data_IF_015473026146
#
_entry.id   IF_015473026146
#
_cell.length_a   1.000
_cell.length_b   1.000
_cell.length_c   1.000
_cell.angle_alpha   90.00
_cell.angle_beta   90.00
_cell.angle_gamma   90.00
#
_symmetry.space_group_name_H-M   'P 1'
#
loop_
_entity.id
_entity.type
_entity.pdbx_description
1 polymer ?
#
# COMPACT_ATOMS: atom_id res chain seq x y z
N UNK A 1 -5.82 -11.30 -58.10
CA UNK A 1 -6.09 -10.74 -56.95
C UNK A 1 -6.71 -11.32 -56.18
N UNK A 2 -7.35 -11.71 -55.89
CA UNK A 2 -8.51 -12.73 -54.79
C UNK A 2 -7.27 -13.46 -53.91
N UNK A 3 -6.54 -14.23 -55.10
CA UNK A 3 -5.80 -15.55 -54.35
C UNK A 3 -4.52 -15.16 -53.74
N UNK A 4 -4.06 -13.95 -53.56
CA UNK A 4 -2.95 -13.26 -53.03
C UNK A 4 -3.28 -12.84 -51.44
N UNK A 5 -4.61 -12.35 -51.54
CA UNK A 5 -5.19 -12.10 -50.39
C UNK A 5 -5.52 -13.70 -49.61
N UNK A 6 -5.72 -14.15 -50.10
CA UNK A 6 -6.07 -15.03 -48.99
C UNK A 6 -4.69 -15.92 -48.57
N UNK A 7 -3.89 -15.87 -48.93
CA UNK A 7 -1.98 -16.53 -48.55
C UNK A 7 -1.76 -15.81 -47.97
N UNK A 8 -1.70 -14.41 -48.16
CA UNK A 8 -1.36 -13.40 -47.02
C UNK A 8 -2.16 -13.34 -45.64
N UNK A 9 -3.71 -13.71 -45.28
CA UNK A 9 -4.45 -13.84 -44.30
C UNK A 9 -4.16 -15.24 -43.52
N UNK A 10 -4.06 -16.32 -44.54
CA UNK A 10 -3.08 -17.53 -43.59
C UNK A 10 -1.83 -17.35 -43.37
N UNK A 11 -1.24 -16.10 -43.77
CA UNK A 11 -0.04 -16.16 -43.37
C UNK A 11 0.19 -15.54 -41.51
N UNK A 12 -0.97 -14.45 -41.82
CA UNK A 12 -1.01 -13.57 -40.55
C UNK A 12 -1.57 -14.52 -39.84
N UNK A 13 -2.80 -15.21 -39.76
CA UNK A 13 -3.34 -16.49 -38.63
C UNK A 13 -1.76 -17.43 -38.03
N UNK A 14 -1.21 -17.81 -38.89
CA UNK A 14 -0.73 -18.50 -38.86
C UNK A 14 1.06 -17.94 -38.09
N UNK A 15 1.07 -16.44 -37.78
CA UNK A 15 2.02 -16.09 -37.22
C UNK A 15 1.51 -15.53 -35.41
N UNK A 16 -0.13 -15.32 -35.66
CA UNK A 16 -0.43 -15.03 -34.39
C UNK A 16 -0.84 -16.44 -33.52
N UNK A 17 -1.05 -17.52 -34.25
CA UNK A 17 -1.11 -18.58 -33.75
C UNK A 17 0.13 -19.16 -33.46
N UNK A 18 1.35 -19.02 -33.85
CA UNK A 18 2.80 -19.70 -33.08
C UNK A 18 2.73 -18.76 -31.74
N UNK A 19 2.76 -17.54 -32.00
CA UNK A 19 3.24 -16.85 -30.24
C UNK A 19 1.99 -17.16 -29.43
N UNK A 20 0.93 -17.69 -29.70
CA UNK A 20 -0.04 -18.32 -28.85
C UNK A 20 0.56 -19.63 -28.15
N UNK A 21 0.79 -20.68 -28.64
CA UNK A 21 0.76 -21.87 -28.70
C UNK A 21 2.73 -22.21 -28.30
N UNK A 22 3.20 -20.80 -28.84
CA UNK A 22 4.42 -20.89 -28.20
C UNK A 22 4.61 -20.18 -26.58
N UNK A 23 3.74 -19.71 -26.15
CA UNK A 23 3.02 -19.12 -24.73
C UNK A 23 2.56 -20.06 -23.76
N UNK A 24 1.57 -20.30 -24.44
CA UNK A 24 0.84 -21.64 -23.81
C UNK A 24 2.03 -23.08 -23.18
N UNK A 25 2.82 -23.33 -24.44
CA UNK A 25 3.65 -24.42 -24.51
C UNK A 25 5.08 -24.08 -23.41
N UNK A 26 5.74 -22.63 -23.54
CA UNK A 26 6.27 -22.24 -22.59
C UNK A 26 6.69 -22.17 -21.20
N UNK A 27 7.04 -23.28 -20.10
CA UNK A 27 7.12 -23.06 -19.07
C UNK A 27 6.93 -21.93 -18.31
N UNK A 28 5.51 -21.81 -16.88
CA UNK A 28 5.56 -20.73 -16.64
C UNK A 28 6.33 -20.55 -15.89
N UNK A 29 6.70 -18.91 -15.28
CA UNK A 29 7.93 -18.65 -14.11
C UNK A 29 7.51 -19.03 -13.11
N UNK A 30 8.52 -19.95 -12.42
CA UNK A 30 8.47 -20.47 -11.11
C UNK A 30 8.87 -19.75 -9.58
N UNK A 31 8.14 -19.90 -8.72
CA UNK A 31 8.91 -19.49 -7.44
C UNK A 31 9.77 -20.19 -7.05
N UNK A 32 11.36 -19.35 -6.73
CA UNK A 32 12.54 -20.50 -6.19
C UNK A 32 13.25 -18.94 -4.90
N UNK A 33 12.71 -19.41 -4.24
CA UNK A 33 13.30 -18.74 -3.18
C UNK A 33 14.73 -18.27 -2.69
N UNK A 34 15.25 -17.47 -2.92
CA UNK A 34 16.91 -17.11 -2.25
C UNK A 34 17.40 -17.21 -1.16
N UNK A 35 18.41 -17.94 -1.31
CA UNK A 35 19.06 -18.70 -0.20
C UNK A 35 20.86 -17.96 -0.29
N UNK A 36 20.69 -16.90 -1.60
CA UNK A 36 22.29 -16.10 -1.02
C UNK A 36 22.42 -15.21 -0.03
N UNK A 37 23.34 -14.95 0.26
CA UNK A 37 24.17 -13.65 1.33
C UNK A 37 23.91 -12.64 0.77
N UNK A 38 24.13 -12.68 -0.53
CA UNK A 38 23.22 -11.18 -0.90
C UNK A 38 21.53 -10.86 -0.71
N UNK A 39 21.09 -11.76 -0.84
CA UNK A 39 19.75 -11.76 -0.62
C UNK A 39 19.56 -11.50 0.56
N UNK A 40 19.58 -12.44 1.59
CA UNK A 40 19.52 -12.19 2.96
C UNK A 40 20.52 -10.75 3.35
N UNK A 41 21.14 -10.11 2.98
CA UNK A 41 22.11 -8.80 3.57
C UNK A 41 21.06 -7.85 2.77
N UNK A 42 20.50 -7.94 1.46
CA UNK A 42 19.54 -7.02 1.21
C UNK A 42 18.35 -7.14 1.57
N UNK A 43 17.58 -7.67 2.36
CA UNK A 43 16.69 -8.15 3.08
C UNK A 43 16.28 -7.44 4.38
N UNK A 44 17.87 -7.76 5.35
CA UNK A 44 18.07 -7.13 6.10
C UNK A 44 18.02 -5.55 6.71
N UNK A 45 19.04 -5.07 5.22
CA UNK A 45 18.83 -4.08 4.99
C UNK A 45 17.46 -3.06 4.69
N UNK A 46 16.93 -3.45 3.82
CA UNK A 46 15.76 -3.06 3.63
C UNK A 46 14.84 -2.64 5.02
N UNK A 47 14.58 -4.00 5.54
CA UNK A 47 14.10 -3.98 7.07
C UNK A 47 14.26 -3.04 8.22
N UNK A 48 15.75 -3.08 8.10
CA UNK A 48 16.50 -2.49 9.43
C UNK A 48 16.27 -0.57 8.69
N UNK A 49 16.39 -0.53 7.77
CA UNK A 49 16.33 0.41 7.01
C UNK A 49 14.87 1.24 6.87
N UNK A 50 14.00 0.34 6.99
CA UNK A 50 12.37 0.60 7.08
C UNK A 50 12.00 0.76 8.91
N UNK A 51 12.45 0.13 9.45
CA UNK A 51 12.06 0.18 11.31
C UNK A 51 13.71 1.40 11.65
N UNK A 52 14.26 1.70 11.16
CA UNK A 52 14.82 3.05 11.33
C UNK A 52 14.39 4.28 10.67
N UNK A 53 13.50 4.15 10.05
CA UNK A 53 12.80 5.26 9.12
C UNK A 53 13.93 5.92 8.65
N UNK A 54 15.03 5.49 7.97
CA UNK A 54 16.05 6.09 7.38
C UNK A 54 15.60 6.15 6.15
N UNK A 55 14.75 7.52 5.57
CA UNK A 55 14.70 7.49 3.86
C UNK A 55 15.70 7.83 3.18
N UNK A 56 16.22 8.35 3.74
CA UNK A 56 17.96 8.75 2.84
C UNK A 56 18.45 7.63 2.52
N UNK A 57 18.74 6.12 3.02
CA UNK A 57 19.35 5.14 2.50
C UNK A 57 18.54 4.33 1.90
N UNK A 58 17.31 4.26 1.44
CA UNK A 58 16.33 3.96 0.54
C UNK A 58 17.14 3.49 -1.13
N UNK A 59 17.55 4.39 -1.62
CA UNK A 59 18.44 4.38 -3.03
C UNK A 59 19.59 3.43 -2.65
N UNK A 60 19.93 2.86 -1.58
CA UNK A 60 21.02 1.57 -1.00
C UNK A 60 20.39 0.47 -0.82
N UNK A 61 18.77 0.38 -0.50
CA UNK A 61 18.21 -0.67 0.05
C UNK A 61 17.96 -0.78 -1.63
N UNK A 62 17.42 -0.14 -1.99
CA UNK A 62 16.81 -0.22 -3.83
C UNK A 62 17.96 -1.13 -4.49
N UNK A 63 19.15 -0.85 -4.61
CA UNK A 63 20.30 -1.04 -5.08
C UNK A 63 20.47 -2.50 -4.66
N UNK A 64 20.39 -2.99 -3.32
CA UNK A 64 21.19 -4.15 -2.68
C UNK A 64 19.70 -5.63 -3.34
N UNK A 65 18.37 -4.91 -3.17
CA UNK A 65 17.52 -5.41 -3.49
C UNK A 65 17.38 -6.15 -4.91
N UNK A 66 18.01 -5.15 -5.71
CA UNK A 66 17.75 -5.30 -6.97
C UNK A 66 18.73 -6.09 -7.39
N UNK A 67 20.12 -5.84 -6.83
CA UNK A 67 21.29 -7.10 -7.39
C UNK A 67 21.09 -8.09 -6.84
N UNK A 68 20.69 -8.64 -5.89
CA UNK A 68 19.97 -10.02 -5.08
C UNK A 68 18.74 -10.41 -6.83
N UNK A 69 17.90 -9.81 -6.51
CA UNK A 69 16.76 -10.51 -7.61
C UNK A 69 17.39 -10.71 -9.13
N UNK A 70 18.71 -9.35 -9.28
CA UNK A 70 19.49 -10.29 -10.55
C UNK A 70 19.78 -11.73 -10.25
N UNK A 71 20.45 -12.03 -9.06
CA UNK A 71 20.95 -12.95 -9.01
C UNK A 71 19.50 -14.04 -9.33
N UNK A 72 18.62 -14.15 -8.43
CA UNK A 72 17.31 -14.92 -8.82
C UNK A 72 16.30 -14.02 -8.96
N UNK A 73 16.13 -13.78 -10.41
CA UNK A 73 14.90 -13.33 -10.58
C UNK A 73 13.09 -14.12 -9.75
N UNK A 74 13.30 -15.28 -9.44
CA UNK A 74 12.16 -16.18 -9.44
C UNK A 74 11.91 -16.00 -7.67
N UNK A 75 12.69 -15.30 -7.04
CA UNK A 75 11.88 -15.13 -5.64
C UNK A 75 11.10 -13.92 -5.59
N UNK A 76 9.27 -14.46 -5.16
CA UNK A 76 8.45 -13.47 -4.91
C UNK A 76 8.86 -12.11 -4.27
N UNK A 77 9.28 -12.62 -2.95
CA UNK A 77 9.44 -11.81 -1.43
C UNK A 77 10.92 -10.56 -2.02
N UNK A 78 11.58 -10.84 -2.76
CA UNK A 78 12.59 -10.07 -3.12
C UNK A 78 12.30 -8.90 -4.19
N UNK A 79 11.30 -9.28 -5.18
CA UNK A 79 10.44 -8.46 -6.11
C UNK A 79 9.26 -7.76 -5.28
N UNK A 80 8.52 -8.38 -4.50
CA UNK A 80 7.64 -7.50 -4.14
C UNK A 80 8.27 -6.15 -3.08
N UNK A 81 9.76 -6.44 -2.00
CA UNK A 81 10.15 -5.65 -2.03
C UNK A 81 11.01 -4.52 -2.52
N UNK A 82 11.26 -4.86 -3.33
CA UNK A 82 11.57 -3.76 -4.47
C UNK A 82 10.34 -3.09 -4.74
N UNK A 83 9.28 -3.49 -5.09
CA UNK A 83 7.44 -3.07 -5.16
C UNK A 83 7.45 -1.90 -3.90
N UNK A 84 7.95 -2.22 -2.90
CA UNK A 84 7.39 -1.59 -1.66
C UNK A 84 8.36 -0.51 -1.54
N UNK A 85 10.07 -0.91 -1.93
CA UNK A 85 10.95 0.48 -1.99
C UNK A 85 10.38 1.63 -2.88
N UNK A 86 9.59 1.50 -4.18
CA UNK A 86 9.15 2.19 -4.96
C UNK A 86 7.84 2.98 -4.38
N UNK A 87 6.87 2.29 -3.71
CA UNK A 87 6.11 2.58 -2.89
C UNK A 87 5.83 3.72 -1.76
N UNK A 88 7.46 3.46 -0.88
CA UNK A 88 8.21 4.02 0.19
C UNK A 88 8.30 5.17 -0.67
N UNK A 89 9.16 5.40 -1.40
CA UNK A 89 9.54 6.27 -2.18
C UNK A 89 8.03 7.49 -2.71
N UNK A 90 7.40 6.85 -3.59
CA UNK A 90 5.95 7.61 -3.42
C UNK A 90 5.46 8.10 -2.36
N UNK A 91 5.25 7.35 -1.20
CA UNK A 91 4.23 7.88 -0.15
C UNK A 91 5.06 8.86 0.64
N UNK A 92 6.42 8.76 0.30
CA UNK A 92 6.84 9.50 1.89
C UNK A 92 7.71 10.86 0.82
N UNK A 93 7.29 11.02 -0.33
CA UNK A 93 8.05 11.97 -1.37
C UNK A 93 8.67 13.47 -1.01
N UNK A 94 7.57 13.98 0.48
CA UNK A 94 7.27 15.02 0.31
C UNK A 94 8.40 15.34 1.56
N UNK A 95 9.18 14.20 2.08
CA UNK A 95 10.63 14.24 2.46
C UNK A 95 11.57 15.03 1.65
N UNK A 96 11.48 15.16 0.31
CA UNK A 96 12.59 15.46 -0.52
C UNK A 96 12.21 17.21 -0.54
N UNK A 97 12.77 17.88 -0.88
CA UNK A 97 13.42 19.75 -0.92
C UNK A 97 12.30 20.10 -2.22
N UNK A 98 11.96 18.91 -3.22
CA UNK A 98 11.64 18.90 -4.31
C UNK A 98 11.08 17.88 -4.67
N UNK A 99 9.67 17.57 -5.43
CA UNK A 99 8.99 16.43 -5.97
C UNK A 99 9.56 16.07 -7.28
N UNK A 100 10.46 15.09 -7.22
CA UNK A 100 10.94 14.44 -8.58
C UNK A 100 9.70 13.83 -9.46
N UNK A 101 9.91 14.19 -10.67
CA UNK A 101 9.28 13.97 -11.43
C UNK A 101 9.41 12.50 -12.31
N UNK A 102 10.17 12.01 -11.50
CA UNK A 102 10.30 10.36 -12.09
C UNK A 102 9.72 9.81 -10.59
N UNK A 103 8.29 10.30 -10.49
CA UNK A 103 7.39 9.26 -9.58
C UNK A 103 6.59 8.62 -10.63
N UNK A 104 6.65 9.08 -11.64
CA UNK A 104 6.24 8.44 -12.66
C UNK A 104 6.93 7.03 -13.18
N UNK A 105 8.07 7.01 -12.96
CA UNK A 105 8.61 5.81 -13.34
C UNK A 105 9.05 4.87 -11.81
N UNK A 106 8.24 5.45 -10.55
CA UNK A 106 8.53 4.48 -9.20
C UNK A 106 7.34 4.02 -9.27
N UNK A 107 5.89 4.38 -9.72
CA UNK A 107 5.30 3.83 -9.80
C UNK A 107 5.14 2.22 -11.18
N UNK A 108 5.51 2.48 -12.29
CA UNK A 108 5.60 2.19 -13.28
C UNK A 108 6.53 0.49 -12.63
N UNK A 109 7.95 0.79 -12.27
CA UNK A 109 8.74 0.08 -11.41
C UNK A 109 7.87 -0.64 -9.85
N UNK A 110 6.94 -0.32 -9.51
CA UNK A 110 6.22 -0.87 -8.57
C UNK A 110 5.31 -1.14 -8.93
N UNK A 111 4.72 -1.39 -9.94
CA UNK A 111 3.83 -2.41 -10.82
C UNK A 111 4.16 -3.16 -11.20
N UNK A 112 5.55 -3.32 -11.85
CA UNK A 112 6.46 -4.05 -12.30
C UNK A 112 6.55 -5.65 -11.14
N UNK A 113 7.34 -4.79 -10.66
CA UNK A 113 7.74 -5.61 -9.29
C UNK A 113 6.65 -6.47 -8.36
N UNK A 114 5.44 -6.26 -8.55
CA UNK A 114 3.99 -6.20 -7.52
C UNK A 114 3.89 -7.56 -8.76
N UNK A 115 3.70 -6.89 -9.71
CA UNK A 115 3.37 -7.90 -10.73
C UNK A 115 3.75 -9.21 -10.95
N UNK A 116 5.28 -9.53 -10.96
CA UNK A 116 6.21 -10.32 -10.65
C UNK A 116 6.10 -11.19 -9.93
N UNK A 117 5.93 -10.86 -8.25
CA UNK A 117 5.38 -11.27 -7.13
C UNK A 117 4.64 -12.17 -6.58
N UNK A 118 3.38 -11.22 -7.36
CA UNK A 118 1.99 -12.17 -7.77
C UNK A 118 1.83 -13.24 -8.48
N UNK A 119 2.55 -13.16 -9.92
CA UNK A 119 2.69 -14.03 -10.62
C UNK A 119 3.59 -15.32 -10.25
N UNK A 120 4.43 -15.02 -9.29
CA UNK A 120 5.32 -16.05 -8.49
C UNK A 120 4.44 -16.91 -7.53
N UNK A 121 3.94 -15.44 -6.68
CA UNK A 121 3.03 -16.27 -5.54
C UNK A 121 1.46 -15.51 -5.64
N UNK A 122 0.57 -16.68 -6.83
CA UNK A 122 -0.38 -15.69 -7.05
C UNK A 122 -1.85 -16.18 -5.91
N UNK A 123 -1.33 -16.33 -4.82
CA UNK A 123 -2.24 -16.80 -3.26
C UNK A 123 -2.03 -15.75 -2.59
N UNK A 124 -0.84 -14.73 -3.03
CA UNK A 124 -0.76 -13.85 -1.75
C UNK A 124 -1.41 -12.57 -1.88
N UNK A 125 -2.24 -12.24 -0.88
CA UNK A 125 -3.44 -11.19 -1.29
C UNK A 125 -2.60 -9.96 -0.97
N UNK A 126 -1.58 -10.17 -0.30
CA UNK A 126 -0.58 -8.93 -0.16
C UNK A 126 -0.16 -8.29 -1.09
N UNK A 127 0.16 -9.01 -2.22
CA UNK A 127 1.19 -8.56 -3.37
C UNK A 127 0.00 -8.43 -4.25
N UNK A 128 -1.27 -9.06 -4.22
CA UNK A 128 -1.85 -8.77 -5.39
C UNK A 128 -3.35 -7.16 -4.44
N UNK A 129 -3.24 -7.04 -3.56
CA UNK A 129 -3.54 -5.46 -2.86
C UNK A 129 -2.44 -4.32 -3.69
N UNK A 130 -1.36 -4.81 -3.43
CA UNK A 130 -0.24 -3.74 -3.54
C UNK A 130 -0.71 -3.40 -5.34
N UNK A 131 -0.70 -4.83 -5.90
CA UNK A 131 -0.53 -4.68 -7.80
C UNK A 131 -1.48 -4.11 -7.93
N UNK A 132 -3.09 -3.86 -7.31
CA UNK A 132 -4.32 -3.48 -7.51
C UNK A 132 -3.71 -2.08 -7.40
N UNK A 133 -3.10 -1.66 -6.34
CA UNK A 133 -2.99 -0.07 -6.02
C UNK A 133 -2.25 0.22 -6.96
N UNK A 134 -0.91 -0.13 -6.93
CA UNK A 134 -0.28 -0.04 -8.17
C UNK A 134 -0.51 0.83 -9.41
N UNK A 135 -1.25 -0.54 -10.03
CA UNK A 135 -2.59 -0.22 -11.53
C UNK A 135 -3.23 0.98 -11.42
N UNK A 136 -4.23 1.14 -10.52
CA UNK A 136 -4.91 2.19 -10.21
C UNK A 136 -4.16 3.12 -9.92
N UNK A 137 -3.28 3.29 -9.21
CA UNK A 137 -2.49 5.02 -9.51
C UNK A 137 -1.86 5.29 -10.85
N UNK A 138 -1.17 4.04 -11.75
CA UNK A 138 -0.63 4.06 -12.99
C UNK A 138 -1.07 4.83 -13.99
N UNK A 139 -2.73 3.99 -13.81
CA UNK A 139 -3.67 4.34 -14.65
C UNK A 139 -4.18 5.94 -14.54
N UNK A 140 -4.17 6.71 -13.09
CA UNK A 140 -4.71 7.95 -13.09
C UNK A 140 -3.60 9.02 -13.32
N UNK A 141 -2.55 8.28 -13.06
CA UNK A 141 -1.00 9.71 -13.92
C UNK A 141 -0.84 9.35 -15.55
N UNK A 142 -1.14 8.27 -16.00
CA UNK A 142 -0.90 8.08 -17.45
C UNK A 142 -2.42 8.22 -18.22
N UNK A 143 -3.42 8.91 -17.31
CA UNK A 143 -4.99 8.81 -17.98
C UNK A 143 -5.13 7.54 -18.78
N UNK A 144 -4.94 6.43 -18.49
CA UNK A 144 -5.60 5.03 -18.78
C UNK A 144 -6.58 4.59 -18.03
N UNK A 145 -7.71 5.02 -18.31
CA UNK A 145 -8.82 4.27 -17.60
C UNK A 145 -9.38 2.76 -17.25
N UNK A 146 -8.97 2.23 -18.70
CA UNK A 146 -8.18 0.27 -18.91
C UNK A 146 -7.78 -0.19 -17.46
N UNK A 147 -6.63 0.58 -17.65
CA UNK A 147 -5.96 0.15 -16.06
C UNK A 147 -6.23 0.57 -15.35
N UNK A 148 -6.98 1.95 -14.62
CA UNK A 148 -7.66 2.22 -13.26
C UNK A 148 -8.74 1.35 -13.07
N UNK A 149 -9.83 0.64 -13.95
CA UNK A 149 -10.58 -0.19 -13.75
C UNK A 149 -10.25 -1.86 -13.27
N UNK A 150 -9.04 -2.26 -14.21
CA UNK A 150 -7.95 -3.12 -14.13
C UNK A 150 -8.02 -3.59 -12.54
N UNK A 151 -7.16 -2.32 -11.88
CA UNK A 151 -6.47 -2.22 -10.29
C UNK A 151 -7.60 -2.40 -9.67
N UNK A 152 -8.70 -1.35 -9.52
CA UNK A 152 -9.82 -1.28 -8.78
C UNK A 152 -10.03 -3.12 -8.57
N UNK A 153 -10.58 -4.02 -9.78
CA UNK A 153 -11.24 -5.38 -9.87
C UNK A 153 -9.85 -6.15 -9.17
N UNK A 154 -8.29 -5.84 -9.14
CA UNK A 154 -7.24 -6.73 -8.16
C UNK A 154 -7.50 -6.15 -7.27
N UNK A 155 -8.03 -5.26 -6.57
CA UNK A 155 -7.96 -4.85 -5.39
C UNK A 155 -9.18 -5.13 -4.81
N UNK A 156 -10.60 -5.22 -5.32
CA UNK A 156 -11.59 -6.02 -4.98
C UNK A 156 -11.32 -7.62 -4.65
N UNK A 157 -10.17 -8.59 -5.53
CA UNK A 157 -10.14 -9.39 -5.39
C UNK A 157 -8.87 -9.91 -4.12
N UNK A 158 -8.37 -8.83 -3.96
CA UNK A 158 -7.13 -8.98 -2.81
C UNK A 158 -8.07 -9.25 -1.67
N UNK A 159 -9.15 -7.92 -1.54
CA UNK A 159 -9.93 -7.72 0.00
C UNK A 159 -11.19 -9.04 0.30
N UNK A 160 -11.69 -9.53 -0.99
CA UNK A 160 -11.98 -11.16 -1.24
C UNK A 160 -11.16 -12.08 -0.37
N UNK A 161 -9.94 -12.31 -0.42
CA UNK A 161 -8.63 -12.78 -0.49
C UNK A 161 -8.51 -12.90 1.33
N UNK A 162 -8.19 -11.68 1.42
CA UNK A 162 -7.67 -11.38 2.54
C UNK A 162 -8.06 -9.74 2.96
N UNK A 163 -10.06 -9.30 3.85
CA UNK A 163 -10.34 -8.79 3.72
C UNK A 163 -9.67 -7.69 4.99
N UNK A 164 -9.23 -8.19 6.34
CA UNK A 164 -8.75 -7.54 7.32
C UNK A 164 -7.35 -6.91 6.89
N UNK A 165 -6.71 -7.14 6.00
CA UNK A 165 -5.34 -6.27 5.37
C UNK A 165 -5.54 -5.20 4.19
N UNK A 166 -6.43 -6.07 3.50
CA UNK A 166 -6.68 -5.40 1.94
C UNK A 166 -7.66 -4.33 1.74
N UNK A 167 -8.64 -4.39 2.69
CA UNK A 167 -9.49 -2.87 3.02
C UNK A 167 -8.77 -1.67 3.85
N UNK A 168 -7.77 -1.84 4.62
CA UNK A 168 -6.45 -0.66 5.05
C UNK A 168 -5.85 -0.14 3.45
N UNK A 169 -5.58 -1.35 2.80
CA UNK A 169 -4.44 -1.22 1.79
C UNK A 169 -4.89 -0.51 0.84
N UNK A 170 -6.51 -1.19 0.33
CA UNK A 170 -6.82 -0.32 -1.11
C UNK A 170 -7.24 1.19 -0.67
N UNK A 171 -7.91 1.34 0.68
CA UNK A 171 -8.25 2.81 1.08
C UNK A 171 -7.26 3.85 1.11
N UNK A 172 -6.37 2.80 2.00
CA UNK A 172 -5.05 3.90 2.08
C UNK A 172 -4.66 5.05 0.97
N UNK A 173 -4.07 4.58 0.42
CA UNK A 173 -4.09 5.77 -0.92
C UNK A 173 -5.36 6.78 -1.54
N UNK A 174 -6.22 6.62 -1.66
CA UNK A 174 -7.65 7.27 -1.64
C UNK A 174 -8.04 8.00 -0.39
N UNK A 175 -7.12 8.28 0.52
CA UNK A 175 -7.01 9.44 1.21
C UNK A 175 -6.52 10.88 0.76
N UNK A 176 -5.83 10.69 -0.43
CA UNK A 176 -5.41 11.60 -1.04
C UNK A 176 -6.51 12.48 -1.89
N UNK A 177 -7.42 11.93 -2.42
CA UNK A 177 -8.29 12.34 -2.87
C UNK A 177 -9.09 13.34 -2.68
N UNK A 178 -9.89 13.75 -3.43
CA UNK A 178 -10.39 15.08 -2.66
C UNK A 178 -11.80 14.55 -1.96
N UNK A 179 -12.17 15.45 -0.86
CA UNK A 179 -13.23 14.43 0.34
C UNK A 179 -14.92 14.22 -0.53
N UNK A 180 -14.97 14.92 -1.52
CA UNK A 180 -16.22 14.50 -2.01
C UNK A 180 -16.29 13.86 -2.96
N UNK A 181 -15.14 13.19 -3.51
CA UNK A 181 -14.92 12.17 -4.39
C UNK A 181 -15.78 10.75 -3.81
N UNK A 182 -16.39 10.17 -4.53
CA UNK A 182 -16.79 8.56 -4.57
C UNK A 182 -15.75 8.01 -4.37
N UNK A 183 -14.66 7.91 -4.80
CA UNK A 183 -13.69 6.67 -4.33
C UNK A 183 -12.84 7.14 -3.02
N UNK A 184 -12.88 8.94 -2.59
CA UNK A 184 -12.80 8.77 -1.05
C UNK A 184 -13.70 8.61 -0.08
N UNK A 185 -14.99 8.39 -0.73
CA UNK A 185 -16.07 7.76 0.61
C UNK A 185 -15.91 6.43 0.56
N UNK A 186 -15.88 5.98 -0.45
CA UNK A 186 -15.73 4.17 -0.43
C UNK A 186 -14.31 3.78 0.15
N UNK A 187 -13.27 4.76 -0.01
CA UNK A 187 -12.13 4.54 0.81
C UNK A 187 -12.10 4.73 2.25
N UNK A 188 -12.66 5.75 2.60
CA UNK A 188 -13.24 5.91 4.18
C UNK A 188 -14.34 4.56 4.06
N UNK A 189 -15.47 4.15 3.97
CA UNK A 189 -16.02 3.14 4.07
C UNK A 189 -15.34 1.82 4.02
N UNK A 190 -14.15 1.80 3.95
CA UNK A 190 -12.93 0.47 3.75
C UNK A 190 -12.69 0.50 5.07
N UNK A 191 -12.15 1.50 5.53
CA UNK A 191 -11.46 2.11 6.99
C UNK A 191 -12.91 1.35 7.73
N UNK A 192 -13.76 1.79 7.62
CA UNK A 192 -14.91 1.19 8.32
C UNK A 192 -15.06 -0.51 8.60
N UNK A 193 -14.52 -0.58 7.53
CA UNK A 193 -15.14 -2.28 7.35
C UNK A 193 -13.90 -2.85 8.04
N UNK A 194 -12.65 -2.09 7.92
CA UNK A 194 -11.54 -3.01 8.34
C UNK A 194 -11.73 -3.25 10.06
N UNK A 195 -12.37 -1.70 10.84
CA UNK A 195 -12.64 -1.66 12.22
C UNK A 195 -13.64 -2.88 12.46
N UNK A 196 -14.87 -3.01 11.52
CA UNK A 196 -16.06 -4.08 11.66
C UNK A 196 -14.85 -5.62 11.67
N UNK A 197 -14.31 -6.10 10.91
CA UNK A 197 -13.66 -6.99 10.76
C UNK A 197 -12.92 -7.28 11.90
N UNK A 198 -11.79 -6.62 12.68
CA UNK A 198 -10.81 -6.09 13.67
C UNK A 198 -11.48 -6.64 14.76
N UNK A 199 -12.73 -6.12 15.35
CA UNK A 199 -13.65 -6.24 16.29
C UNK A 199 -14.59 -7.13 16.49
N UNK A 200 -14.20 -8.31 15.04
CA UNK A 200 -15.49 -9.22 15.25
C UNK A 200 -17.35 -9.21 14.79
N UNK A 201 -16.95 -7.29 14.56
CA UNK A 201 -18.37 -7.36 15.04
C UNK A 201 -18.71 -5.37 14.25
N UNK A 202 -19.97 -5.08 13.59
CA UNK A 202 -20.30 -3.68 13.57
C UNK A 202 -19.86 -2.53 14.91
N UNK A 203 -18.93 -2.02 14.62
CA UNK A 203 -18.52 -0.96 15.37
C UNK A 203 -19.54 0.18 14.97
N UNK A 204 -19.70 1.24 16.30
CA UNK A 204 -20.56 2.23 16.85
C UNK A 204 -20.31 3.32 16.11
N UNK A 205 -20.38 3.43 14.58
CA UNK A 205 -19.72 4.91 14.03
C UNK A 205 -19.87 6.71 14.74
N UNK A 206 -20.95 6.50 15.62
CA UNK A 206 -21.40 7.79 16.22
C UNK A 206 -20.26 7.91 17.56
N UNK A 207 -19.70 6.67 18.05
CA UNK A 207 -18.83 6.63 19.22
C UNK A 207 -17.73 5.24 19.24
N UNK A 208 -17.13 5.53 18.32
CA UNK A 208 -16.29 4.19 18.12
C UNK A 208 -15.24 4.03 18.83
N UNK A 209 -15.62 3.47 20.22
CA UNK A 209 -14.41 3.00 21.39
C UNK A 209 -13.91 1.73 20.94
N UNK A 210 -12.57 1.76 20.92
CA UNK A 210 -12.13 0.12 20.77
C UNK A 210 -11.65 -0.56 21.91
N UNK A 211 -11.88 0.14 22.97
CA UNK A 211 -11.05 -0.45 24.05
C UNK A 211 -11.41 -2.14 24.60
N UNK A 212 -13.09 -2.16 24.19
CA UNK A 212 -13.24 -3.98 24.46
C UNK A 212 -12.87 -4.45 23.61
N UNK A 213 -11.97 -4.08 22.35
CA UNK A 213 -11.52 -4.97 21.48
C UNK A 213 -10.52 -5.32 21.94
N UNK A 214 -9.96 -4.35 22.43
CA UNK A 214 -8.31 -4.83 22.88
C UNK A 214 -7.86 -6.16 23.37
N UNK A 215 -8.98 -7.01 23.68
CA UNK A 215 -8.60 -8.12 24.21
C UNK A 215 -8.31 -9.35 23.14
N UNK A 216 -8.40 -9.05 21.95
CA UNK A 216 -8.61 -10.07 20.68
C UNK A 216 -7.36 -9.71 19.69
N UNK A 217 -6.89 -8.86 20.12
CA UNK A 217 -4.99 -8.74 19.86
C UNK A 217 -4.16 -9.92 19.92
N UNK A 218 -3.50 -9.97 18.50
CA UNK A 218 -2.91 -11.54 17.92
C UNK A 218 -1.75 -11.41 17.30
N UNK A 219 -0.79 -12.21 16.84
CA UNK A 219 0.31 -12.25 16.04
C UNK A 219 -0.32 -12.86 15.18
N UNK A 220 -1.32 -13.80 15.11
CA UNK A 220 -1.54 -15.07 14.33
C UNK A 220 -2.96 -15.03 13.46
N UNK A 221 -2.74 -15.77 12.14
CA UNK A 221 -3.73 -16.26 11.29
C UNK A 221 -4.15 -15.04 10.28
N UNK A 222 -5.22 -14.54 9.85
CA UNK A 222 -5.73 -13.36 8.87
C UNK A 222 -5.51 -12.11 9.93
N UNK A 223 -6.11 -12.41 11.28
CA UNK A 223 -6.94 -11.32 12.02
C UNK A 223 -5.35 -10.83 12.77
N UNK A 224 -3.86 -10.99 12.40
CA UNK A 224 -2.99 -10.36 12.33
C UNK A 224 -2.62 -9.32 11.73
N UNK A 225 -3.57 -8.82 10.46
CA UNK A 225 -3.46 -7.21 10.00
C UNK A 225 -3.92 -6.02 10.78
N UNK A 226 -5.04 -6.47 11.95
CA UNK A 226 -5.51 -6.04 12.79
C UNK A 226 -4.67 -5.25 13.83
N UNK A 227 -3.47 -5.50 14.35
CA UNK A 227 -2.87 -5.31 15.36
C UNK A 227 -1.11 -5.45 15.30
N UNK A 228 -0.17 -4.62 15.79
CA UNK A 228 1.10 -4.54 15.47
C UNK A 228 1.61 -5.68 15.31
N UNK A 229 2.60 -5.91 14.60
CA UNK A 229 3.27 -6.64 14.62
C UNK A 229 5.14 -6.27 14.22
N UNK A 230 6.24 -7.29 14.02
CA UNK A 230 7.25 -7.30 13.91
C UNK A 230 7.52 -6.50 12.75
N UNK A 231 6.30 -6.54 11.66
CA UNK A 231 6.41 -6.12 9.90
C UNK A 231 6.24 -4.55 10.45
N UNK A 232 5.41 -4.01 11.19
CA UNK A 232 4.39 -2.31 11.19
C UNK A 232 4.39 -2.90 13.27
N UNK A 233 5.62 -2.22 13.90
CA UNK A 233 5.20 -2.49 15.13
C UNK A 233 4.42 -1.24 15.67
N UNK A 234 3.89 -0.09 14.95
CA UNK A 234 2.93 0.59 15.40
C UNK A 234 1.95 0.46 14.27
N UNK A 235 1.20 0.06 13.55
CA UNK A 235 0.28 -0.96 12.71
C UNK A 235 -0.95 -0.01 13.29
N UNK A 236 -1.41 -0.05 14.51
CA UNK A 236 -2.30 -0.14 15.13
C UNK A 236 -2.47 1.50 15.15
N UNK A 237 -1.48 2.47 15.78
CA UNK A 237 -1.09 3.20 15.81
C UNK A 237 -1.51 4.09 14.70
N UNK A 238 -0.50 3.72 13.39
CA UNK A 238 -0.82 4.20 12.21
C UNK A 238 -2.28 4.12 11.59
N UNK A 239 -2.93 3.18 11.56
CA UNK A 239 -4.13 2.92 11.24
C UNK A 239 -4.89 3.68 11.60
N UNK A 240 -5.13 4.14 13.41
CA UNK A 240 -6.21 5.15 13.77
C UNK A 240 -5.85 6.59 12.90
N UNK A 241 -4.28 6.83 12.94
CA UNK A 241 -3.66 8.24 12.48
C UNK A 241 -4.52 8.42 11.05
N UNK A 242 -4.24 7.87 10.30
CA UNK A 242 -4.83 7.54 8.93
C UNK A 242 -6.39 7.57 8.83
N UNK A 243 -6.99 6.58 9.50
CA UNK A 243 -8.29 6.81 9.63
C UNK A 243 -9.03 8.07 10.26
N UNK A 244 -8.51 8.43 11.29
CA UNK A 244 -8.51 10.03 12.14
C UNK A 244 -8.29 11.75 10.77
N UNK A 245 -7.67 11.12 10.08
CA UNK A 245 -7.16 11.60 8.91
C UNK A 245 -8.64 12.51 7.77
N UNK A 246 -9.02 10.76 7.07
CA UNK A 246 -9.46 10.62 6.92
C UNK A 246 -11.17 11.70 7.01
N UNK A 247 -11.69 10.83 8.14
CA UNK A 247 -12.21 11.74 8.74
C UNK A 247 -12.47 13.21 8.99
N UNK A 248 -11.43 13.52 9.57
CA UNK A 248 -11.28 15.40 9.63
C UNK A 248 -11.08 15.59 8.30
N UNK A 249 -10.82 15.14 7.19
CA UNK A 249 -10.68 16.09 5.84
C UNK A 249 -11.86 16.03 4.93
N UNK A 250 -13.05 14.73 5.57
CA UNK A 250 -14.52 14.62 5.64
C UNK A 250 -15.25 15.88 5.97
N UNK A 251 -14.32 16.53 6.99
CA UNK A 251 -15.39 17.71 8.07
C UNK A 251 -15.87 16.74 9.07
N UNK A 252 -15.68 15.61 9.46
CA UNK A 252 -16.34 14.92 10.61
C UNK A 252 -15.02 15.21 11.83
N UNK A 253 -14.51 16.20 12.17
CA UNK A 253 -13.39 16.31 13.20
C UNK A 253 -13.85 15.92 14.58
N UNK A 254 -15.29 15.65 14.82
CA UNK A 254 -15.75 15.67 16.31
C UNK A 254 -15.44 13.56 16.16
N UNK A 255 -16.05 12.64 15.20
CA UNK A 255 -15.42 11.80 15.02
C UNK A 255 -14.44 10.75 14.86
N UNK A 256 -13.35 11.82 14.22
CA UNK A 256 -12.27 12.23 13.94
C UNK A 256 -10.91 11.72 15.35
N UNK A 257 -11.42 12.72 16.00
CA UNK A 257 -10.85 12.96 17.59
C UNK A 257 -10.90 11.81 18.37
N UNK A 258 -12.26 11.04 18.21
CA UNK A 258 -12.54 9.50 18.44
C UNK A 258 -11.66 8.66 18.18
N UNK A 259 -11.41 8.79 16.75
CA UNK A 259 -10.65 7.67 16.35
C UNK A 259 -9.25 8.16 16.51
N UNK A 260 -8.88 9.08 16.83
CA UNK A 260 -7.38 9.35 17.10
C UNK A 260 -7.36 8.95 18.94
N UNK A 261 -7.92 9.27 19.29
CA UNK A 261 -7.90 9.19 20.60
C UNK A 261 -7.62 6.90 20.71
N UNK A 262 -8.09 6.22 20.15
CA UNK A 262 -8.07 4.96 19.57
C UNK A 262 -6.98 4.52 20.01
N UNK A 263 -5.82 4.80 19.24
CA UNK A 263 -4.53 5.21 18.80
C UNK A 263 -3.81 4.84 19.95
N UNK A 264 -4.22 5.55 21.40
CA UNK A 264 -3.35 5.69 22.30
C UNK A 264 -3.77 4.13 23.54
N UNK A 265 -4.19 3.26 22.86
CA UNK A 265 -4.87 1.66 23.52
C UNK A 265 -3.40 1.06 23.50
N UNK A 266 -2.61 1.52 22.43
CA UNK A 266 -1.75 0.39 22.18
C UNK A 266 -0.43 0.25 23.30
N UNK A 267 -0.34 -0.89 23.19
CA UNK A 267 0.81 -1.05 24.50
C UNK A 267 2.12 -0.16 24.28
N UNK A 268 2.37 0.13 23.16
CA UNK A 268 3.47 0.61 23.13
C UNK A 268 3.52 2.11 22.38
N UNK A 269 2.04 2.63 22.54
CA UNK A 269 2.06 3.83 22.38
C UNK A 269 2.83 5.02 22.88
N UNK A 270 3.51 4.81 23.84
CA UNK A 270 4.48 5.47 24.63
C UNK A 270 6.44 5.82 23.95
N UNK A 271 6.30 4.44 22.95
CA UNK A 271 7.23 4.84 22.54
C UNK A 271 7.43 4.90 20.55
N UNK A 272 5.71 5.70 20.71
CA UNK A 272 6.03 5.45 19.23
C UNK A 272 6.57 6.82 18.37
N UNK A 273 7.28 6.76 17.93
CA UNK A 273 7.66 8.22 17.60
C UNK A 273 6.71 9.16 17.16
N UNK A 274 6.03 8.93 16.07
CA UNK A 274 4.65 9.68 15.52
C UNK A 274 3.96 10.33 16.94
N UNK A 275 3.45 9.72 18.03
CA UNK A 275 3.48 10.31 18.83
C UNK A 275 2.78 11.73 18.94
N UNK A 276 3.68 12.50 18.87
CA UNK A 276 3.31 13.57 19.40
C UNK A 276 2.71 14.63 18.29
N UNK A 277 2.86 14.27 16.74
CA UNK A 277 1.90 14.33 15.84
C UNK A 277 0.30 14.08 15.72
N UNK A 278 0.10 12.74 16.36
CA UNK A 278 -1.09 12.56 16.92
C UNK A 278 -1.99 13.41 17.73
N UNK A 279 -1.01 14.13 18.63
CA UNK A 279 -1.52 14.65 19.62
C UNK A 279 -1.84 16.13 18.95
N UNK A 280 -1.10 16.46 18.28
CA UNK A 280 -1.39 17.86 17.72
C UNK A 280 -2.37 17.82 16.64
N UNK A 281 -2.76 16.22 16.05
CA UNK A 281 -3.56 16.00 14.88
C UNK A 281 -5.33 16.38 16.02
N UNK A 282 -5.20 15.65 17.11
CA UNK A 282 -6.73 15.87 17.87
C UNK A 282 -6.39 17.70 18.53
N UNK A 283 -5.85 17.90 19.09
CA UNK A 283 -5.93 19.17 19.55
C UNK A 283 -6.09 20.03 18.12
N UNK A 284 -5.89 19.62 16.86
CA UNK A 284 -6.02 21.01 15.99
C UNK A 284 -7.02 20.17 14.73
N UNK A 285 -7.97 19.21 15.48
CA UNK A 285 -8.86 18.67 15.19
C UNK A 285 -9.60 19.60 13.43
N UNK A 286 -10.20 20.54 13.83
CA UNK A 286 -10.76 21.47 13.69
C UNK A 286 -10.38 22.58 12.06
N UNK A 287 -9.60 22.74 13.19
CA UNK A 287 -8.45 23.62 12.17
C UNK A 287 -8.16 22.54 10.60
N UNK A 288 -7.75 21.53 10.82
CA UNK A 288 -7.50 20.32 9.99
C UNK A 288 -8.17 19.87 9.29
N UNK A 289 -9.06 20.54 9.06
CA UNK A 289 -10.48 20.41 8.52
C UNK A 289 -9.91 20.93 7.34
N UNK A 290 -9.65 22.20 6.93
CA UNK A 290 -8.72 23.16 5.90
C UNK A 290 -7.71 22.73 5.68
N UNK A 291 -7.09 22.36 6.63
CA UNK A 291 -5.46 22.11 5.93
C UNK A 291 -5.38 20.66 5.43
N UNK A 292 -6.17 19.37 5.89
CA UNK A 292 -6.14 18.22 5.08
C UNK A 292 -6.37 18.52 3.42
N UNK A 293 -7.40 19.53 3.43
CA UNK A 293 -7.99 19.64 2.25
C UNK A 293 -7.27 20.40 1.18
N UNK A 294 -5.84 20.93 1.83
CA UNK A 294 -5.16 21.65 0.37
C UNK A 294 -3.79 20.61 0.87
N UNK A 295 -2.45 20.79 -0.38
CA UNK A 295 -1.39 20.36 0.02
C UNK A 295 -0.54 21.20 0.61
N UNK A 296 -0.02 20.58 1.58
CA UNK A 296 0.60 21.33 2.35
C UNK A 296 2.05 20.59 2.84
N UNK A 297 3.45 21.46 2.87
CA UNK A 297 4.79 20.93 2.98
C UNK A 297 4.74 20.65 4.63
N UNK A 298 3.75 21.42 5.31
CA UNK A 298 3.97 20.68 6.87
C UNK A 298 3.39 19.34 7.38
N UNK A 299 4.26 18.25 8.22
CA UNK A 299 3.60 16.96 8.42
C UNK A 299 2.64 17.34 9.19
N UNK A 300 2.64 18.29 10.28
CA UNK A 300 1.61 18.72 11.31
C UNK A 300 0.16 18.73 10.58
N UNK A 301 0.08 19.48 9.35
CA UNK A 301 -0.89 20.41 8.70
C UNK A 301 -1.34 19.37 7.35
N UNK A 302 -0.80 18.18 6.92
CA UNK A 302 -0.88 17.44 6.12
C UNK A 302 -1.63 16.19 6.61
N UNK A 303 -2.26 15.08 5.62
CA UNK A 303 -3.05 13.79 5.84
C UNK A 303 -1.83 12.68 6.14
N UNK A 304 -1.69 11.66 6.93
CA UNK A 304 -0.57 11.13 6.81
C UNK A 304 0.09 10.43 5.40
N UNK A 305 -0.93 10.18 4.89
CA UNK A 305 -0.07 10.02 3.47
C UNK A 305 0.39 11.18 2.77
N UNK A 306 0.12 12.41 2.71
CA UNK A 306 1.46 12.99 2.41
C UNK A 306 2.23 14.02 3.54
N UNK A 307 2.41 13.48 4.70
CA UNK A 307 2.90 14.14 5.76
C UNK A 307 4.84 13.89 5.17
N UNK A 308 5.25 12.85 4.67
CA UNK A 308 6.16 12.64 4.86
C UNK A 308 6.45 11.50 4.98
N UNK A 309 5.56 10.83 6.17
CA UNK A 309 5.96 9.90 7.17
C UNK A 309 4.67 8.41 7.00
N UNK A 310 4.11 8.58 5.97
CA UNK A 310 3.56 7.97 5.56
C UNK A 310 3.35 6.29 5.54
N UNK A 311 4.68 5.47 5.30
CA UNK A 311 4.96 4.42 5.83
C UNK A 311 5.36 3.95 7.09
N UNK A 312 6.59 4.76 7.23
CA UNK A 312 7.06 4.82 8.64
C UNK A 312 6.02 5.33 9.88
N UNK A 313 5.03 5.61 9.89
CA UNK A 313 4.43 5.63 10.93
C UNK A 313 3.68 4.80 11.80
N UNK A 314 4.08 3.43 10.49
CA UNK A 314 3.68 2.50 10.91
C UNK A 314 4.52 1.31 11.61
N UNK A 315 6.00 1.75 10.71
CA UNK A 315 6.73 0.76 10.67
C UNK A 315 8.14 1.04 11.29
N UNK A 316 8.33 2.63 11.71
CA UNK A 316 9.51 2.62 12.68
C UNK A 316 9.47 2.60 13.86
N UNK A 317 10.47 1.88 14.45
CA UNK A 317 10.65 1.54 16.20
C UNK A 317 11.31 2.53 17.24
#
# INVERSE_FOLDING_TARGET
MRFCFIILNLMVLSLTGCERIALMTTPQKRAIPSHSELAKKAELYFWDTLHQGRYGDLNKADYLLMAAYLQNPNDPRLAAHIGFTHIWKITERQRLPQESPKIANEIVLAKKYFSDAFTLDPHNAVFEGFLGDAQLIEGKIFHDKREEVSGYFTLQRAIANWPEFNYFTAGYPMSTLAPQSDSFKEGLEWQWRTLDLCAGKKVDRKSPDYKSYMIRETQQGKARACWNSWVAPHNFEGFFMNMGDMLVKAGDWQTGIKIYQNAKLAKNYSSWPYRQMLEKRILNARANVANFQKDNSDPDKAILFNSGYGCVACHQR
#
